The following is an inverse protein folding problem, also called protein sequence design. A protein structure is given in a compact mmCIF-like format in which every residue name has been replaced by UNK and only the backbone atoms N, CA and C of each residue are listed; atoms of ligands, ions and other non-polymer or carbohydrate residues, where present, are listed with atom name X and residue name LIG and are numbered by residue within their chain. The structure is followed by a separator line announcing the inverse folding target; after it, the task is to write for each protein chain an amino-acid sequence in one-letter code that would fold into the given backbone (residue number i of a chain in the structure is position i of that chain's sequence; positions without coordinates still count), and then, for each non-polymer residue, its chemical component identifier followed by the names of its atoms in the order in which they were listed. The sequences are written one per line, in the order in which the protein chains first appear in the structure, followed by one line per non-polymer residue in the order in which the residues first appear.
data_IF_621168815745
#
_entry.id   IF_621168815745
#
_cell.length_a   1.000
_cell.length_b   1.000
_cell.length_c   1.000
_cell.angle_alpha   90.00
_cell.angle_beta   90.00
_cell.angle_gamma   90.00
#
_symmetry.space_group_name_H-M   'P 1'
#
loop_
_entity.id
_entity.type
_entity.pdbx_description
1 polymer ?
#
# COMPACT_ATOMS: atom_id res chain seq x y z
N UNK A 1 -3.33 -16.65 -1.99
CA UNK A 1 -4.11 -15.61 -2.78
C UNK A 1 -4.50 -14.43 -2.54
N UNK A 2 -3.92 -13.61 -3.26
CA UNK A 2 -3.83 -12.20 -2.97
C UNK A 2 -5.02 -11.76 -3.10
N UNK A 3 -5.67 -11.23 -1.95
CA UNK A 3 -7.14 -10.27 -1.92
C UNK A 3 -7.38 -9.53 -2.76
N UNK A 4 -6.69 -8.07 -2.73
CA UNK A 4 -6.76 -6.88 -3.24
C UNK A 4 -5.40 -6.22 -3.54
N UNK A 5 -5.53 -5.42 -4.73
CA UNK A 5 -4.04 -5.13 -5.93
C UNK A 5 -4.49 -3.22 -4.94
N UNK A 6 -2.80 -3.21 -4.88
CA UNK A 6 -2.82 -1.20 -4.87
C UNK A 6 -4.10 -0.56 -5.62
N UNK A 7 -4.58 -1.34 -7.40
CA UNK A 7 -5.44 -0.48 -8.17
C UNK A 7 -6.58 -0.25 -7.30
N UNK A 8 -6.75 -1.65 -6.76
CA UNK A 8 -8.57 -1.75 -6.26
C UNK A 8 -8.88 -1.28 -4.90
N UNK A 9 -7.96 -0.43 -4.34
CA UNK A 9 -8.32 0.76 -3.14
C UNK A 9 -8.77 1.75 -4.00
N UNK A 10 -9.89 2.76 -3.43
CA UNK A 10 -10.26 3.89 -3.70
C UNK A 10 -9.29 5.10 -3.29
N UNK A 11 -9.14 5.28 -3.97
CA UNK A 11 -7.24 7.01 -4.21
C UNK A 11 -8.12 8.38 -3.66
N UNK A 12 -9.32 8.38 -3.73
CA UNK A 12 -10.07 9.34 -3.13
C UNK A 12 -11.35 9.29 -2.39
N UNK A 13 -11.58 9.41 -1.43
CA UNK A 13 -12.64 9.57 -0.31
C UNK A 13 -13.66 11.28 -0.17
N UNK A 14 -14.71 11.07 0.17
CA UNK A 14 -15.23 12.64 0.79
C UNK A 14 -16.30 11.83 1.23
N UNK A 15 -15.86 12.86 2.94
CA UNK A 15 -16.49 12.78 4.35
C UNK A 15 -16.78 14.16 4.37
N UNK A 16 -18.21 14.42 4.90
CA UNK A 16 -18.82 15.49 5.32
C UNK A 16 -18.37 16.68 4.23
N UNK A 17 -18.26 16.49 2.62
CA UNK A 17 -18.30 17.68 0.97
C UNK A 17 -16.85 17.84 1.70
N UNK A 18 -15.47 17.19 2.23
CA UNK A 18 -14.18 17.22 2.34
C UNK A 18 -14.02 16.21 1.73
N UNK A 19 -13.19 16.37 0.58
CA UNK A 19 -11.96 15.85 -0.28
C UNK A 19 -10.95 15.51 0.44
N UNK A 20 -10.48 13.79 0.24
CA UNK A 20 -9.15 13.10 0.92
C UNK A 20 -9.01 12.62 -0.39
N UNK A 21 -7.70 12.65 -0.21
CA UNK A 21 -6.64 11.85 -1.51
C UNK A 21 -5.81 10.89 -0.54
N UNK A 22 -5.65 9.62 -1.12
CA UNK A 22 -4.62 8.86 -0.60
C UNK A 22 -3.15 9.08 -0.84
N UNK A 23 -2.48 9.14 0.10
CA UNK A 23 -1.08 9.24 -0.17
C UNK A 23 -0.58 8.11 0.66
N UNK A 24 -0.50 7.78 1.39
CA UNK A 24 0.41 6.25 1.59
C UNK A 24 -0.68 4.68 2.28
N UNK A 25 -0.42 3.58 2.16
CA UNK A 25 -0.63 2.47 2.55
C UNK A 25 0.32 1.73 3.80
N UNK A 26 -0.29 1.08 4.28
CA UNK A 26 1.06 0.35 4.79
C UNK A 26 -0.22 -1.18 5.04
N UNK A 27 0.74 -1.95 4.53
CA UNK A 27 -0.01 -3.54 4.00
C UNK A 27 1.31 -4.28 4.68
N UNK A 28 0.16 -5.49 5.78
CA UNK A 28 1.00 -6.24 6.33
C UNK A 28 0.86 -8.04 5.01
N UNK A 29 2.04 -8.61 4.87
CA UNK A 29 2.73 -9.15 4.26
C UNK A 29 2.54 -10.46 5.30
N UNK A 30 1.58 -11.40 5.41
CA UNK A 30 2.06 -12.37 6.44
C UNK A 30 0.33 -13.48 6.08
N UNK A 31 1.00 -14.69 6.48
CA UNK A 31 -0.01 -15.88 6.22
C UNK A 31 -0.84 -15.87 6.73
N UNK A 32 -1.67 -14.98 7.31
CA UNK A 32 -2.51 -14.64 8.56
C UNK A 32 -3.88 -15.39 8.81
N UNK A 33 -4.40 -16.16 8.20
CA UNK A 33 -5.70 -16.98 8.07
C UNK A 33 -5.05 -18.61 8.98
N UNK A 34 -4.13 -18.90 9.81
CA UNK A 34 -4.10 -19.37 10.72
C UNK A 34 -3.86 -18.25 12.52
N UNK A 35 -4.08 -18.90 13.14
CA UNK A 35 -3.78 -17.96 14.53
C UNK A 35 -2.56 -18.55 15.05
N UNK A 36 -2.26 -19.67 14.27
CA UNK A 36 -0.82 -20.01 14.89
C UNK A 36 0.64 -19.69 13.74
N UNK A 37 0.25 -18.63 13.13
CA UNK A 37 1.26 -18.27 12.55
C UNK A 37 1.61 -16.62 13.02
N UNK A 38 2.21 -16.11 13.88
CA UNK A 38 1.87 -14.66 14.62
C UNK A 38 3.29 -13.78 13.62
N UNK A 39 4.27 -14.61 12.60
CA UNK A 39 4.65 -13.30 11.62
C UNK A 39 4.53 -13.11 10.67
N UNK A 40 4.92 -12.02 10.03
CA UNK A 40 4.70 -11.27 8.58
C UNK A 40 5.66 -10.06 8.80
N UNK A 41 5.53 -9.62 7.83
CA UNK A 41 6.16 -8.14 7.31
C UNK A 41 5.32 -7.13 7.19
N UNK A 42 6.12 -5.68 7.32
CA UNK A 42 5.29 -4.33 6.76
C UNK A 42 6.03 -3.81 5.90
N UNK A 43 4.71 -3.50 5.11
CA UNK A 43 5.48 -2.92 3.71
C UNK A 43 4.74 -1.76 3.73
N UNK A 44 5.59 -0.18 3.05
CA UNK A 44 4.95 0.92 2.76
C UNK A 44 4.95 1.71 1.24
N UNK A 45 3.16 1.55 0.71
CA UNK A 45 3.06 2.23 -0.53
C UNK A 45 2.98 3.47 -0.25
N UNK A 46 3.73 4.40 -0.77
CA UNK A 46 3.54 6.02 -0.52
C UNK A 46 3.07 6.40 -1.95
N UNK A 47 1.96 7.34 -2.29
CA UNK A 47 2.41 8.54 -3.71
C UNK A 47 3.18 9.94 -3.54
N UNK A 48 4.18 9.56 -4.46
CA UNK A 48 5.34 10.51 -4.78
C UNK A 48 4.97 11.92 -5.49
N UNK A 49 4.55 12.91 -4.59
CA UNK A 49 4.27 14.15 -5.21
C UNK A 49 4.40 14.85 -6.14
N UNK A 50 5.56 14.50 -6.68
CA UNK A 50 6.29 14.85 -7.94
C UNK A 50 6.15 14.41 -9.20
N UNK A 51 5.80 13.05 -9.44
CA UNK A 51 5.88 12.11 -10.19
C UNK A 51 4.29 11.70 -10.23
N UNK A 52 3.14 11.33 -9.04
CA UNK A 52 2.19 10.82 -9.24
C UNK A 52 2.46 9.33 -9.01
N UNK A 53 3.69 8.78 -8.66
CA UNK A 53 4.22 7.58 -8.64
C UNK A 53 4.07 7.21 -7.80
N UNK A 54 3.20 5.28 -7.41
CA UNK A 54 3.19 4.85 -6.24
C UNK A 54 4.87 4.14 -5.70
N UNK A 55 5.46 4.24 -5.05
CA UNK A 55 6.27 3.56 -4.43
C UNK A 55 6.77 2.79 -3.32
N UNK A 56 6.80 1.23 -3.71
CA UNK A 56 7.02 0.65 -2.09
C UNK A 56 8.53 0.50 -1.98
N UNK A 57 8.04 0.63 -0.30
CA UNK A 57 9.07 0.93 0.60
C UNK A 57 8.83 -0.35 2.61
N UNK A 58 10.35 -1.10 2.00
CA UNK A 58 10.54 -2.01 2.71
C UNK A 58 11.89 -1.97 3.66
N UNK A 59 11.92 -1.43 4.48
CA UNK A 59 12.93 -1.66 5.89
C UNK A 59 14.08 -0.46 5.07
N UNK A 60 15.29 -1.46 5.09
CA UNK A 60 16.57 -0.85 4.35
C UNK A 60 16.61 -0.79 2.84
N UNK A 61 15.53 -1.12 2.46
CA UNK A 61 16.12 -1.63 1.32
C UNK A 61 16.36 -0.31 0.44
N UNK A 62 17.27 -0.54 -0.46
CA UNK A 62 18.10 1.07 -1.17
C UNK A 62 17.28 1.48 -2.38
N UNK A 63 16.83 0.17 -3.00
CA UNK A 63 15.58 0.08 -4.14
C UNK A 63 14.33 0.53 -4.09
N UNK A 64 13.58 1.77 -4.14
CA UNK A 64 12.49 1.90 -4.47
C UNK A 64 12.08 1.60 -5.64
N UNK A 65 10.46 1.18 -5.15
CA UNK A 65 10.54 -0.28 -6.45
C UNK A 65 9.10 0.84 -6.95
N UNK A 66 9.10 1.39 -7.93
CA UNK A 66 8.00 2.10 -8.47
C UNK A 66 7.13 0.91 -8.81
N UNK A 67 5.74 1.26 -8.33
CA UNK A 67 4.51 0.18 -8.60
C UNK A 67 2.83 0.61 -9.65
N UNK A 68 2.93 0.09 -10.50
CA UNK A 68 2.23 0.32 -11.44
C UNK A 68 0.65 0.00 -10.71
N UNK A 69 -0.56 0.82 -11.32
CA UNK A 69 -1.58 0.33 -11.23
C UNK A 69 -2.27 -1.14 -11.09
N UNK A 70 -1.32 -2.27 -11.35
CA UNK A 70 -1.49 -3.84 -11.82
C UNK A 70 -1.00 -4.49 -10.71
N UNK A 71 -0.68 -3.91 -9.63
CA UNK A 71 -0.04 -4.26 -8.60
C UNK A 71 -0.52 -4.73 -7.39
#
# INVERSE_FOLDING_TARGET
KVLWKLGDINKKIVINDDHYSLKGIIAFIGSGWNLRQTHGHYIAYCLRAMNDTWECYDDTKDTVIVKSNNY
#
